data_IF_986751549737
#
_entry.id   IF_986751549737
#
_cell.length_a   1.000
_cell.length_b   1.000
_cell.length_c   1.000
_cell.angle_alpha   90.00
_cell.angle_beta   90.00
_cell.angle_gamma   90.00
#
_symmetry.space_group_name_H-M   'P 1'
#
loop_
_entity.id
_entity.type
_entity.pdbx_description
1 polymer ?
#
# COMPACT_ATOMS: atom_id res chain seq x y z
N UNK A 1 -34.97 -21.99 34.42
CA UNK A 1 -35.27 -21.87 33.01
C UNK A 1 -34.85 -20.21 33.30
N UNK A 2 -33.36 -20.63 33.24
CA UNK A 2 -32.54 -19.29 32.93
C UNK A 2 -33.18 -17.91 31.72
N UNK A 3 -33.55 -16.73 32.50
CA UNK A 3 -34.39 -16.24 31.09
C UNK A 3 -33.49 -15.10 30.98
N UNK A 4 -33.44 -14.67 29.80
CA UNK A 4 -33.04 -13.51 29.02
C UNK A 4 -33.51 -12.25 29.02
N UNK A 5 -32.86 -11.06 29.39
CA UNK A 5 -33.74 -9.87 29.16
C UNK A 5 -33.10 -9.09 27.79
N UNK A 6 -33.69 -8.64 26.81
CA UNK A 6 -32.89 -7.58 25.59
C UNK A 6 -33.18 -6.07 26.41
N UNK A 7 -32.29 -5.07 26.26
CA UNK A 7 -32.16 -4.36 26.17
C UNK A 7 -31.29 -3.41 25.36
N UNK A 8 -31.55 -1.83 25.19
CA UNK A 8 -30.56 -0.94 24.31
C UNK A 8 -29.18 -0.82 25.26
N UNK A 9 -28.08 -0.71 24.08
CA UNK A 9 -26.83 -0.70 24.14
C UNK A 9 -26.70 0.22 24.88
N UNK A 10 -25.88 0.49 26.45
CA UNK A 10 -25.03 1.39 26.29
C UNK A 10 -23.47 1.66 26.41
N UNK A 11 -22.85 2.47 26.31
CA UNK A 11 -21.23 2.47 26.70
C UNK A 11 -20.68 1.29 27.23
N UNK A 12 -20.71 1.20 28.25
CA UNK A 12 -20.54 0.02 29.57
C UNK A 12 -20.47 -1.40 28.64
N UNK A 13 -21.07 -1.28 27.81
CA UNK A 13 -21.66 -2.84 27.14
C UNK A 13 -20.09 -3.09 25.86
N UNK A 14 -19.50 -1.93 25.68
CA UNK A 14 -18.37 -1.77 24.60
C UNK A 14 -17.93 -3.41 24.57
N UNK A 15 -17.15 -3.05 25.91
CA UNK A 15 -15.58 -4.60 25.73
C UNK A 15 -16.42 -5.60 25.94
N UNK A 16 -17.93 -5.68 26.38
CA UNK A 16 -18.92 -7.02 26.65
C UNK A 16 -19.35 -7.84 25.15
N UNK A 17 -19.55 -6.78 24.60
CA UNK A 17 -19.70 -6.90 22.47
C UNK A 17 -18.81 -6.98 22.38
N UNK A 18 -17.68 -6.47 22.37
CA UNK A 18 -16.11 -7.26 21.94
C UNK A 18 -15.70 -8.47 22.27
N UNK A 19 -16.31 -8.48 22.99
CA UNK A 19 -15.91 -9.96 23.80
C UNK A 19 -16.80 -11.38 23.28
N UNK A 20 -18.05 -11.15 23.23
CA UNK A 20 -18.60 -12.28 22.45
C UNK A 20 -18.81 -12.45 21.19
N UNK A 21 -18.30 -11.23 20.77
CA UNK A 21 -18.12 -10.91 19.18
C UNK A 21 -16.96 -12.24 18.51
N UNK A 22 -15.85 -11.98 19.45
CA UNK A 22 -14.85 -13.07 19.03
C UNK A 22 -15.00 -14.29 19.54
N UNK A 23 -16.01 -14.77 20.27
CA UNK A 23 -16.43 -16.10 20.99
C UNK A 23 -17.05 -16.21 19.63
N UNK A 24 -18.08 -15.63 18.59
CA UNK A 24 -19.00 -15.87 17.97
C UNK A 24 -18.59 -16.44 16.97
N UNK A 25 -17.61 -16.62 16.52
CA UNK A 25 -17.22 -16.80 14.69
C UNK A 25 -17.35 -18.42 14.63
N UNK A 26 -18.06 -18.67 13.41
CA UNK A 26 -18.68 -20.30 13.31
C UNK A 26 -18.00 -20.20 11.79
N UNK A 27 -17.64 -19.36 11.38
CA UNK A 27 -17.35 -19.90 9.25
C UNK A 27 -15.75 -19.35 9.34
N UNK A 28 -14.98 -19.96 8.33
CA UNK A 28 -13.72 -19.79 8.10
C UNK A 28 -13.56 -18.56 7.31
N UNK A 29 -15.16 -17.79 6.59
CA UNK A 29 -15.08 -16.63 5.84
C UNK A 29 -15.29 -15.43 6.76
N UNK A 30 -14.59 -14.35 6.95
CA UNK A 30 -14.40 -13.06 7.75
C UNK A 30 -15.77 -12.54 7.27
N UNK A 31 -16.58 -12.07 8.61
CA UNK A 31 -17.54 -11.25 7.88
C UNK A 31 -17.19 -9.62 7.10
N UNK A 32 -18.74 -9.55 7.19
CA UNK A 32 -18.95 -9.02 5.46
C UNK A 32 -18.15 -7.52 6.07
N UNK A 33 -18.91 -6.65 7.11
CA UNK A 33 -18.53 -5.41 7.73
C UNK A 33 -17.49 -6.32 8.84
N UNK A 34 -16.30 -5.59 9.02
CA UNK A 34 -15.26 -5.98 10.24
C UNK A 34 -15.70 -5.21 11.49
N UNK A 35 -15.04 -5.75 12.65
CA UNK A 35 -15.37 -5.25 13.79
C UNK A 35 -15.37 -3.95 14.00
N UNK A 36 -14.26 -3.10 13.71
CA UNK A 36 -14.11 -1.76 13.57
C UNK A 36 -15.49 -0.82 13.30
N UNK A 37 -16.54 -0.86 12.61
CA UNK A 37 -17.27 -0.65 11.24
C UNK A 37 -18.43 -0.86 12.71
N UNK A 38 -18.85 -1.85 13.53
CA UNK A 38 -19.61 -1.91 14.53
C UNK A 38 -19.56 -1.32 15.48
N UNK A 39 -18.15 -1.10 16.00
CA UNK A 39 -17.37 -0.34 17.18
C UNK A 39 -17.66 0.89 17.04
N UNK A 40 -17.14 1.67 15.49
CA UNK A 40 -17.82 2.95 15.45
C UNK A 40 -18.93 3.49 15.15
N UNK A 41 -20.31 2.27 14.76
CA UNK A 41 -21.56 2.26 14.81
C UNK A 41 -22.02 2.57 16.49
N UNK A 42 -21.53 1.78 17.11
CA UNK A 42 -21.86 1.84 18.64
C UNK A 42 -21.14 3.36 19.17
N UNK A 43 -20.34 3.43 19.22
CA UNK A 43 -19.10 4.97 19.46
C UNK A 43 -20.48 6.02 19.22
N UNK A 44 -20.98 6.26 17.67
CA UNK A 44 -21.45 7.22 17.00
C UNK A 44 -23.14 7.24 17.27
N UNK A 45 -23.66 6.33 17.85
CA UNK A 45 -24.92 5.54 19.23
C UNK A 45 -26.17 5.24 17.50
N UNK A 46 -25.54 4.87 16.66
CA UNK A 46 -26.41 4.14 16.02
C UNK A 46 -27.07 2.96 17.01
N UNK A 47 -28.47 2.79 16.39
CA UNK A 47 -29.61 1.53 16.87
C UNK A 47 -28.15 0.46 17.46
N UNK A 48 -28.68 0.07 18.88
CA UNK A 48 -28.11 -1.25 18.77
C UNK A 48 -28.77 -2.26 19.99
N UNK A 49 -29.00 -3.42 20.30
CA UNK A 49 -29.27 -3.78 21.06
C UNK A 49 -28.61 -5.04 21.73
N UNK A 50 -28.68 -5.40 23.02
CA UNK A 50 -28.05 -6.37 23.73
C UNK A 50 -28.81 -7.43 25.02
N UNK A 51 -28.37 -8.47 25.07
CA UNK A 51 -29.24 -9.64 25.80
C UNK A 51 -28.45 -10.19 26.91
N UNK A 52 -28.56 -10.52 28.18
CA UNK A 52 -27.81 -10.64 29.26
C UNK A 52 -28.96 -11.60 29.65
N UNK A 53 -27.99 -12.63 30.61
CA UNK A 53 -28.70 -13.62 31.23
C UNK A 53 -27.83 -13.55 32.88
N UNK A 54 -28.75 -13.33 33.46
CA UNK A 54 -27.84 -13.14 35.25
C UNK A 54 -26.78 -12.12 35.06
N UNK A 55 -27.41 -10.68 34.54
CA UNK A 55 -26.31 -9.90 34.33
C UNK A 55 -24.84 -9.77 33.29
N UNK A 56 -24.90 -10.66 32.79
CA UNK A 56 -23.52 -11.15 31.79
C UNK A 56 -24.79 -11.28 30.21
N UNK A 57 -23.62 -10.38 29.64
CA UNK A 57 -24.20 -10.13 28.43
C UNK A 57 -23.39 -11.48 27.07
N UNK A 58 -24.70 -11.80 27.01
CA UNK A 58 -24.92 -13.15 26.00
C UNK A 58 -25.32 -13.24 24.95
N UNK A 59 -25.02 -11.66 24.06
CA UNK A 59 -25.51 -11.63 22.71
C UNK A 59 -25.90 -10.48 22.64
N UNK A 60 -25.29 -9.69 21.21
CA UNK A 60 -25.62 -8.22 20.41
C UNK A 60 -26.08 -8.60 19.08
N UNK A 61 -27.04 -7.25 18.94
CA UNK A 61 -27.22 -7.03 17.18
C UNK A 61 -27.23 -5.50 17.14
N UNK A 62 -26.10 -4.81 16.26
CA UNK A 62 -25.36 -4.19 16.06
C UNK A 62 -26.04 -3.50 14.67
N UNK A 63 -26.15 -2.16 14.42
CA UNK A 63 -26.57 -2.03 12.77
C UNK A 63 -25.79 0.14 12.90
N UNK A 64 -26.12 0.16 11.26
CA UNK A 64 -25.65 1.30 10.80
C UNK A 64 -27.15 2.16 9.94
N UNK A 65 -27.37 3.28 10.39
CA UNK A 65 -28.76 3.64 9.89
C UNK A 65 -27.89 5.22 8.69
N UNK A 66 -28.48 5.04 7.47
CA UNK A 66 -27.99 5.94 6.39
C UNK A 66 -29.39 6.37 5.68
N UNK A 67 -30.36 7.44 6.14
CA UNK A 67 -31.21 7.96 5.60
C UNK A 67 -32.45 7.05 6.36
N UNK A 68 -33.06 6.49 5.18
CA UNK A 68 -34.32 5.66 5.21
C UNK A 68 -33.86 4.22 5.36
N UNK A 69 -32.39 3.51 5.00
CA UNK A 69 -31.60 2.49 5.26
C UNK A 69 -30.93 2.24 5.86
N UNK A 70 -31.22 0.94 6.60
CA UNK A 70 -30.73 0.78 7.72
C UNK A 70 -29.65 -0.72 7.40
N UNK A 71 -28.33 -1.01 7.59
CA UNK A 71 -27.77 -2.32 7.65
C UNK A 71 -27.58 -2.85 9.25
N UNK A 72 -27.88 -4.11 8.85
CA UNK A 72 -27.36 -4.93 10.61
C UNK A 72 -25.51 -5.03 10.22
N UNK A 73 -25.13 -4.70 10.95
CA UNK A 73 -23.54 -4.92 10.79
C UNK A 73 -22.48 -6.27 11.63
N UNK A 74 -23.49 -6.72 12.64
CA UNK A 74 -22.65 -7.93 13.53
C UNK A 74 -24.80 -8.07 14.22
N UNK A 75 -24.71 -9.98 14.39
CA UNK A 75 -25.04 -10.40 15.15
C UNK A 75 -24.23 -11.53 15.86
N UNK A 76 -24.19 -10.94 16.96
CA UNK A 76 -23.47 -12.33 17.75
C UNK A 76 -23.61 -12.85 18.96
N UNK A 77 -23.41 -13.80 19.33
CA UNK A 77 -24.13 -14.31 20.62
C UNK A 77 -23.19 -15.42 21.12
N UNK A 78 -23.12 -15.42 22.76
CA UNK A 78 -22.17 -16.61 23.14
C UNK A 78 -22.46 -17.89 23.44
N UNK A 79 -21.37 -18.61 22.75
CA UNK A 79 -21.46 -20.43 22.12
C UNK A 79 -22.85 -21.23 23.07
N UNK A 80 -22.93 -21.00 24.05
CA UNK A 80 -24.05 -21.62 24.68
C UNK A 80 -25.17 -21.14 24.66
N UNK A 81 -25.44 -19.72 23.90
CA UNK A 81 -27.16 -19.59 24.08
C UNK A 81 -27.40 -19.46 22.34
N UNK A 82 -26.54 -20.09 21.42
CA UNK A 82 -27.23 -20.51 20.16
C UNK A 82 -28.24 -21.18 20.19
N UNK A 83 -28.60 -21.54 18.72
CA UNK A 83 -29.96 -22.18 18.79
C UNK A 83 -31.00 -22.10 19.56
N UNK A 84 -31.46 -21.14 20.23
CA UNK A 84 -32.12 -21.44 21.59
C UNK A 84 -33.46 -19.59 21.40
N UNK A 85 -33.34 -19.74 20.02
CA UNK A 85 -34.04 -18.24 19.29
C UNK A 85 -33.61 -16.73 19.83
N UNK A 86 -32.36 -16.71 20.09
CA UNK A 86 -32.07 -15.53 20.85
C UNK A 86 -31.79 -14.42 19.69
N UNK A 87 -30.96 -14.95 18.62
CA UNK A 87 -30.80 -14.47 17.73
C UNK A 87 -32.13 -13.78 16.96
N UNK A 88 -33.36 -14.15 16.46
CA UNK A 88 -34.41 -13.73 16.28
C UNK A 88 -35.15 -12.56 16.89
N UNK A 89 -34.90 -12.77 18.50
CA UNK A 89 -35.74 -11.68 19.44
C UNK A 89 -34.74 -10.52 19.14
N UNK A 90 -33.04 -10.45 19.13
CA UNK A 90 -32.23 -9.73 18.76
C UNK A 90 -32.36 -8.52 17.59
N UNK A 91 -32.64 -9.27 16.69
CA UNK A 91 -33.22 -8.84 15.37
C UNK A 91 -34.47 -8.13 15.19
N UNK A 92 -35.20 -8.66 15.95
CA UNK A 92 -36.68 -8.14 16.22
C UNK A 92 -36.62 -6.99 17.20
N UNK A 93 -35.94 -6.97 17.97
CA UNK A 93 -35.61 -5.98 18.92
C UNK A 93 -34.92 -4.66 18.53
N UNK A 94 -33.70 -4.90 17.65
CA UNK A 94 -33.07 -3.94 16.63
C UNK A 94 -34.31 -4.05 15.52
N UNK A 95 -34.70 -4.42 15.00
CA UNK A 95 -35.76 -3.45 13.70
C UNK A 95 -36.58 -2.64 14.34
N UNK A 96 -37.00 -3.26 15.57
CA UNK A 96 -38.27 -1.73 16.08
C UNK A 96 -37.53 -0.32 16.60
N UNK A 97 -36.20 -0.74 16.73
CA UNK A 97 -35.57 0.97 16.77
C UNK A 97 -35.20 1.37 15.53
N UNK A 98 -34.74 0.38 14.47
CA UNK A 98 -34.42 1.28 13.12
C UNK A 98 -35.75 1.36 12.95
N UNK A 99 -36.58 1.32 12.95
CA UNK A 99 -38.14 1.75 12.27
C UNK A 99 -38.26 3.10 12.94
N UNK A 100 -38.45 3.23 14.53
CA UNK A 100 -38.25 4.13 15.28
C UNK A 100 -37.49 4.99 14.55
N UNK A 101 -36.32 4.59 14.05
CA UNK A 101 -35.26 6.05 13.90
C UNK A 101 -35.53 6.26 12.79
N UNK A 102 -36.79 6.12 11.77
CA UNK A 102 -36.76 6.70 10.50
C UNK A 102 -36.45 5.18 9.09
N UNK A 103 -36.06 4.56 9.38
CA UNK A 103 -35.45 3.39 8.50
C UNK A 103 -36.58 3.07 7.82
N UNK A 104 -36.60 2.51 6.65
CA UNK A 104 -37.80 2.03 6.23
C UNK A 104 -37.47 0.39 5.30
N UNK A 105 -36.48 0.12 5.12
CA UNK A 105 -35.36 -0.92 4.98
C UNK A 105 -34.28 -1.13 5.38
N UNK A 106 -34.42 -2.73 5.90
CA UNK A 106 -33.33 -3.05 7.00
C UNK A 106 -32.44 -3.96 5.82
N UNK A 107 -31.34 -4.05 5.56
CA UNK A 107 -30.47 -5.07 5.16
C UNK A 107 -29.14 -5.89 5.85
N UNK A 108 -29.34 -6.95 5.85
CA UNK A 108 -28.10 -7.58 6.25
C UNK A 108 -27.12 -8.55 5.11
N UNK A 109 -26.17 -8.57 5.24
CA UNK A 109 -25.21 -10.03 4.15
C UNK A 109 -24.56 -10.92 5.46
N UNK A 110 -24.72 -11.73 4.93
CA UNK A 110 -24.05 -12.60 5.81
C UNK A 110 -23.54 -13.81 4.85
N UNK A 111 -22.08 -14.17 4.95
CA UNK A 111 -21.43 -15.76 4.51
C UNK A 111 -22.64 -17.16 4.25
N UNK A 112 -22.74 -17.36 2.90
CA UNK A 112 -23.12 -18.68 2.58
C UNK A 112 -22.80 -19.62 3.81
N UNK A 113 -24.10 -19.87 4.63
CA UNK A 113 -24.07 -20.97 5.45
C UNK A 113 -24.24 -20.62 6.94
N UNK A 114 -24.35 -19.32 7.08
CA UNK A 114 -24.02 -19.17 8.70
C UNK A 114 -25.40 -19.18 9.41
N UNK A 115 -25.06 -19.61 10.48
CA UNK A 115 -26.26 -19.98 11.39
C UNK A 115 -27.05 -18.59 11.69
N UNK A 116 -26.85 -17.31 11.36
CA UNK A 116 -27.58 -15.82 11.35
C UNK A 116 -28.83 -16.06 10.37
N UNK A 117 -27.81 -16.56 9.39
CA UNK A 117 -29.10 -16.69 8.57
C UNK A 117 -30.57 -17.16 8.86
N UNK A 118 -30.50 -18.46 9.47
CA UNK A 118 -32.02 -19.09 10.11
C UNK A 118 -32.56 -17.85 10.74
N UNK A 119 -31.98 -17.04 11.83
CA UNK A 119 -32.62 -15.61 12.57
C UNK A 119 -33.05 -14.97 11.55
N UNK A 120 -32.46 -14.06 10.79
CA UNK A 120 -32.97 -13.17 9.57
C UNK A 120 -34.30 -13.49 9.15
N UNK A 121 -33.98 -15.25 8.40
CA UNK A 121 -35.51 -15.94 8.10
C UNK A 121 -36.73 -15.53 9.13
N UNK A 122 -36.03 -16.34 10.11
CA UNK A 122 -37.14 -16.25 10.94
C UNK A 122 -38.10 -14.95 11.86
N UNK A 123 -37.04 -13.75 10.86
CA UNK A 123 -37.30 -12.64 10.80
C UNK A 123 -38.05 -12.24 9.75
N UNK A 124 -38.87 -12.71 8.70
CA UNK A 124 -39.14 -12.33 7.40
C UNK A 124 -38.54 -11.88 6.50
N UNK A 125 -37.25 -11.28 7.01
CA UNK A 125 -36.07 -11.07 5.86
C UNK A 125 -35.86 -12.33 4.41
N UNK A 126 -35.87 -11.52 3.75
CA UNK A 126 -36.01 -12.07 2.28
C UNK A 126 -34.60 -12.53 1.59
N UNK A 127 -34.61 -13.60 1.28
CA UNK A 127 -33.16 -13.72 0.71
C UNK A 127 -33.56 -13.16 -0.58
N UNK A 128 -32.11 -13.05 -1.04
CA UNK A 128 -31.97 -12.31 -2.44
C UNK A 128 -31.10 -13.41 -3.12
N UNK A 129 -31.31 -14.87 -3.95
CA UNK A 129 -30.35 -15.14 -4.33
C UNK A 129 -30.03 -14.66 -5.61
N UNK A 130 -28.86 -15.20 -6.08
CA UNK A 130 -27.80 -14.36 -7.04
C UNK A 130 -27.25 -12.77 -6.70
N UNK A 131 -27.09 -12.27 -6.48
CA UNK A 131 -26.67 -11.34 -5.61
C UNK A 131 -25.14 -11.71 -5.63
N UNK A 132 -24.30 -11.22 -6.35
CA UNK A 132 -22.75 -11.43 -5.98
C UNK A 132 -22.36 -10.25 -5.43
N UNK A 133 -21.61 -10.26 -4.29
CA UNK A 133 -20.97 -9.08 -3.15
C UNK A 133 -19.67 -8.88 -4.16
N UNK A 134 -19.51 -7.91 -4.64
CA UNK A 134 -17.78 -6.83 -4.98
C UNK A 134 -17.31 -6.32 -3.81
N UNK A 135 -16.75 -6.62 -3.46
CA UNK A 135 -15.48 -6.20 -2.18
C UNK A 135 -14.48 -5.38 -2.90
N UNK A 136 -13.83 -4.28 -2.85
CA UNK A 136 -12.53 -3.75 -3.02
C UNK A 136 -12.17 -3.28 -1.79
N UNK A 137 -11.44 -3.92 -1.20
CA UNK A 137 -10.90 -3.15 0.05
C UNK A 137 -9.81 -2.01 -0.46
N UNK A 138 -10.14 -0.86 0.47
CA UNK A 138 -9.37 0.45 -0.23
C UNK A 138 -8.25 -0.01 1.01
N UNK A 139 -6.86 0.38 0.60
CA UNK A 139 -5.36 0.40 1.05
C UNK A 139 -5.50 1.22 2.69
N UNK A 140 -6.57 1.73 3.65
CA UNK A 140 -6.02 2.25 4.98
C UNK A 140 -7.38 2.19 5.49
N UNK A 141 -8.00 1.74 6.77
CA UNK A 141 -8.67 1.75 7.39
C UNK A 141 -8.59 3.22 8.52
N UNK A 142 -9.36 4.42 8.99
CA UNK A 142 -9.62 5.39 9.55
C UNK A 142 -8.61 5.41 10.75
N UNK A 143 -8.29 4.27 11.26
CA UNK A 143 -7.36 3.77 12.60
C UNK A 143 -5.66 4.12 12.33
N UNK A 144 -5.61 3.71 10.86
CA UNK A 144 -4.83 3.75 10.66
C UNK A 144 -4.16 5.22 9.73
N UNK A 145 -5.02 5.83 9.67
CA UNK A 145 -4.47 6.92 8.79
C UNK A 145 -3.79 8.09 10.08
N UNK A 146 -4.29 8.16 11.24
CA UNK A 146 -3.87 8.79 12.25
C UNK A 146 -2.08 8.17 12.53
N UNK A 147 -2.44 6.67 12.46
CA UNK A 147 -0.71 6.36 12.45
C UNK A 147 0.02 6.28 11.91
N UNK A 148 -0.42 6.19 9.83
CA UNK A 148 0.56 6.67 9.02
C UNK A 148 1.14 8.26 8.88
N UNK A 149 -0.18 9.10 9.20
CA UNK A 149 0.35 10.38 8.98
C UNK A 149 1.60 10.63 10.50
N UNK A 150 1.31 10.25 11.61
CA UNK A 150 2.32 10.19 12.27
C UNK A 150 3.48 9.50 12.05
N UNK A 151 3.55 8.76 11.63
CA UNK A 151 4.94 8.18 10.80
C UNK A 151 5.50 9.04 9.56
N UNK A 152 4.67 9.56 9.13
CA UNK A 152 4.89 10.51 8.02
C UNK A 152 4.73 9.77 6.60
N UNK A 153 3.53 8.12 6.62
CA UNK A 153 3.64 7.76 5.68
C UNK A 153 2.28 8.13 4.44
N UNK A 154 2.24 8.25 3.27
CA UNK A 154 1.40 8.32 2.38
C UNK A 154 1.21 7.70 1.63
N UNK A 155 -0.07 7.59 0.73
CA UNK A 155 -1.32 7.27 0.07
C UNK A 155 -0.54 7.46 -1.09
N UNK A 156 -0.03 6.75 -1.83
CA UNK A 156 0.50 7.22 -3.02
C UNK A 156 -0.94 7.17 -4.44
N UNK A 157 -1.16 8.19 -5.14
CA UNK A 157 -2.07 8.21 -5.77
C UNK A 157 -2.68 7.44 -6.49
N UNK A 158 -3.55 6.94 -7.16
CA UNK A 158 -3.66 5.31 -8.02
C UNK A 158 -2.98 5.72 -9.35
N UNK A 159 -2.91 4.95 -9.84
CA UNK A 159 -2.14 4.90 -11.79
C UNK A 159 -1.03 5.62 -12.11
N UNK A 160 -0.14 5.61 -10.91
CA UNK A 160 1.27 5.51 -10.73
C UNK A 160 2.33 4.71 -11.47
N UNK A 161 1.69 3.45 -11.40
CA UNK A 161 2.24 2.33 -12.13
C UNK A 161 1.98 2.64 -14.28
N UNK A 162 0.92 3.31 -13.76
CA UNK A 162 0.66 3.50 -15.60
C UNK A 162 1.61 4.16 -15.87
N UNK A 163 1.79 5.48 -15.61
CA UNK A 163 2.45 6.73 -15.45
C UNK A 163 4.14 6.46 -15.67
N UNK A 164 4.30 5.71 -15.32
CA UNK A 164 6.06 4.86 -15.09
C UNK A 164 6.01 4.96 -17.21
N UNK A 165 6.66 5.61 -17.53
CA UNK A 165 6.70 5.69 -19.19
C UNK A 165 7.73 4.50 -19.45
N UNK A 166 7.25 3.86 -20.13
CA UNK A 166 8.17 2.80 -21.07
C UNK A 166 8.68 1.59 -20.04
N UNK A 167 10.41 1.16 -20.02
CA UNK A 167 10.78 0.04 -19.00
C UNK A 167 10.17 -0.80 -18.93
N UNK A 168 9.26 -1.86 -20.14
CA UNK A 168 8.16 -2.73 -19.72
C UNK A 168 9.38 -3.95 -19.51
N UNK A 169 10.47 -4.14 -20.04
CA UNK A 169 11.09 -5.32 -19.53
C UNK A 169 10.85 -5.02 -17.61
N UNK A 170 11.50 -4.14 -17.24
CA UNK A 170 11.43 -3.49 -15.47
C UNK A 170 9.66 -4.13 -15.51
N UNK A 171 9.11 -3.32 -15.95
CA UNK A 171 7.33 -3.07 -15.21
C UNK A 171 6.82 -5.05 -15.07
N UNK A 172 6.87 -5.58 -16.53
CA UNK A 172 6.78 -7.10 -16.19
C UNK A 172 7.52 -7.59 -15.22
N UNK A 173 8.87 -7.69 -15.01
CA UNK A 173 9.15 -8.50 -13.81
C UNK A 173 8.92 -8.17 -12.80
N UNK A 174 8.83 -6.83 -12.27
CA UNK A 174 8.45 -6.46 -10.95
C UNK A 174 6.36 -6.77 -11.04
N UNK A 175 5.78 -6.49 -12.00
CA UNK A 175 4.58 -6.89 -11.48
C UNK A 175 4.22 -8.77 -11.70
N UNK A 176 4.87 -9.70 -12.03
CA UNK A 176 5.15 -10.99 -12.29
C UNK A 176 5.52 -11.43 -10.63
N UNK A 177 6.93 -10.77 -10.64
CA UNK A 177 7.62 -11.24 -9.45
C UNK A 177 7.71 -10.80 -7.91
N UNK A 178 6.88 -9.69 -7.90
CA UNK A 178 6.65 -8.99 -6.65
C UNK A 178 5.38 -8.33 -6.95
N UNK A 179 4.54 -7.65 -7.01
CA UNK A 179 3.08 -7.39 -7.84
C UNK A 179 2.18 -8.53 -7.24
N UNK A 180 2.28 -9.38 -8.35
CA UNK A 180 1.19 -10.39 -8.49
C UNK A 180 1.42 -11.38 -7.07
N UNK A 181 2.25 -12.12 -6.64
CA UNK A 181 2.74 -12.20 -5.43
C UNK A 181 2.06 -12.05 -3.72
N UNK A 182 2.11 -10.37 -4.03
CA UNK A 182 1.74 -10.04 -2.47
C UNK A 182 0.28 -9.38 -3.18
N UNK A 183 -0.24 -9.12 -3.77
CA UNK A 183 -1.73 -8.63 -4.19
C UNK A 183 -2.57 -10.01 -4.17
N UNK A 184 -2.07 -11.40 -4.29
CA UNK A 184 -3.03 -12.52 -4.14
C UNK A 184 -2.04 -13.69 -3.55
N UNK A 185 -1.91 -13.18 -2.07
CA UNK A 185 -0.78 -14.16 -1.17
C UNK A 185 -2.03 -15.45 -1.19
N UNK A 186 -3.36 -16.05 -1.27
CA UNK A 186 -3.20 -17.04 -1.03
C UNK A 186 -3.05 -17.91 -2.36
N UNK A 187 -3.51 -17.43 -3.18
CA UNK A 187 -3.04 -18.21 -4.72
C UNK A 187 -1.33 -18.17 -4.98
N UNK A 188 -0.41 -17.98 -4.29
CA UNK A 188 0.53 -17.89 -4.48
C UNK A 188 1.01 -18.94 -3.37
N UNK A 189 0.32 -18.56 -2.37
CA UNK A 189 0.63 -20.12 -1.44
C UNK A 189 -0.05 -21.38 -2.14
N UNK A 190 -0.72 -21.68 -2.53
CA UNK A 190 -1.19 -22.91 -3.53
C UNK A 190 -0.44 -23.53 -4.57
N UNK A 191 0.24 -22.51 -4.87
CA UNK A 191 1.35 -23.00 -6.03
C UNK A 191 2.76 -22.94 -5.04
N UNK A 192 2.85 -22.52 -3.67
CA UNK A 192 3.93 -22.52 -3.14
C UNK A 192 4.69 -21.69 -2.91
N UNK A 193 4.52 -20.39 -3.96
CA UNK A 193 5.37 -19.04 -3.99
C UNK A 193 5.09 -18.70 -2.60
N UNK A 194 6.15 -17.99 -2.21
CA UNK A 194 6.36 -16.83 -1.13
C UNK A 194 6.53 -15.71 -1.63
N UNK A 195 5.52 -14.63 -1.14
CA UNK A 195 5.94 -13.08 -1.33
C UNK A 195 6.87 -13.02 -1.31
N UNK A 196 7.54 -11.97 -2.23
CA UNK A 196 8.90 -11.19 -1.94
C UNK A 196 8.13 -10.15 -0.63
N UNK A 197 9.85 -9.98 0.20
CA UNK A 197 9.55 -8.60 1.58
C UNK A 197 10.66 -8.34 1.49
N UNK A 198 11.69 -8.50 0.66
CA UNK A 198 12.93 -7.35 0.73
C UNK A 198 13.40 -7.38 -0.84
N UNK A 199 12.91 -6.45 -1.27
CA UNK A 199 13.92 -6.29 -2.84
C UNK A 199 15.31 -4.78 -3.03
N UNK A 200 16.19 -5.04 -3.26
CA UNK A 200 16.82 -4.06 -4.00
C UNK A 200 16.95 -3.37 -4.95
N UNK A 201 17.00 -2.20 -5.41
CA UNK A 201 16.58 -1.76 -6.51
C UNK A 201 18.22 -1.16 -6.91
N UNK A 202 18.99 -1.61 -7.44
CA UNK A 202 20.24 -0.80 -8.00
C UNK A 202 20.29 0.10 -9.68
N UNK A 203 20.88 0.88 -9.80
CA UNK A 203 21.59 1.56 -10.86
C UNK A 203 21.63 2.78 -11.01
N UNK A 204 22.20 3.54 -12.03
CA UNK A 204 22.43 4.73 -12.07
C UNK A 204 22.25 5.54 -11.44
N UNK A 205 22.92 7.40 -11.09
CA UNK A 205 21.36 7.62 -10.43
C UNK A 205 20.37 8.70 -11.71
N UNK A 206 19.24 9.36 -11.42
CA UNK A 206 18.31 9.47 -11.97
C UNK A 206 17.11 8.51 -12.91
N UNK A 207 17.89 7.38 -13.29
CA UNK A 207 17.18 6.14 -13.51
C UNK A 207 15.47 5.80 -13.16
N UNK A 208 15.33 6.41 -11.95
CA UNK A 208 13.38 6.20 -11.30
C UNK A 208 13.30 5.19 -10.35
N UNK A 209 14.66 5.29 -9.25
CA UNK A 209 14.38 3.69 -8.51
C UNK A 209 13.14 4.17 -7.74
N UNK A 210 12.99 5.41 -6.81
CA UNK A 210 11.93 5.98 -6.19
C UNK A 210 10.82 5.82 -6.73
N UNK A 211 10.79 6.49 -8.20
CA UNK A 211 9.40 5.89 -8.90
C UNK A 211 8.86 5.01 -9.05
N UNK A 212 9.82 3.92 -9.38
CA UNK A 212 9.63 2.51 -9.20
C UNK A 212 8.67 2.07 -7.93
N UNK A 213 9.77 2.37 -6.95
CA UNK A 213 9.32 2.24 -5.14
C UNK A 213 7.50 2.78 -5.21
N UNK A 214 7.28 3.98 -5.37
CA UNK A 214 6.28 4.38 -5.08
C UNK A 214 5.24 4.10 -6.32
N UNK A 215 5.38 3.58 -7.51
CA UNK A 215 4.20 3.03 -8.36
C UNK A 215 4.05 1.28 -7.95
N UNK A 216 5.30 0.43 -7.56
CA UNK A 216 4.95 -0.62 -6.77
C UNK A 216 3.34 -0.27 -5.52
N UNK A 217 4.21 0.63 -4.72
CA UNK A 217 2.96 0.79 -3.98
C UNK A 217 1.75 1.18 -4.40
N UNK A 218 1.73 2.39 -5.44
CA UNK A 218 0.20 2.73 -5.86
C UNK A 218 0.11 1.61 -6.45
N UNK A 219 0.01 0.65 -7.17
CA UNK A 219 -0.13 -0.64 -7.99
C UNK A 219 -0.75 -1.71 -6.93
N UNK A 220 0.03 -1.95 -5.77
CA UNK A 220 -0.90 -2.38 -4.25
C UNK A 220 -1.68 -2.01 -3.87
N UNK A 221 -1.90 -1.01 -4.19
CA UNK A 221 -2.53 0.16 -3.15
C UNK A 221 -1.90 0.44 -1.47
N UNK A 222 -1.10 0.48 -1.39
CA UNK A 222 -0.26 0.22 0.03
C UNK A 222 -0.06 1.77 0.51
N UNK A 223 0.23 1.92 1.53
CA UNK A 223 1.01 2.95 2.20
C UNK A 223 2.75 2.91 1.85
N UNK A 224 3.04 4.46 1.43
CA UNK A 224 4.62 4.29 1.41
C UNK A 224 5.18 5.12 2.23
N UNK A 225 6.17 4.12 2.81
CA UNK A 225 6.78 5.32 4.03
C UNK A 225 8.23 5.26 3.35
N UNK A 226 8.80 6.30 3.23
CA UNK A 226 10.40 6.49 3.36
C UNK A 226 11.14 6.60 4.15
N UNK A 227 11.93 6.29 4.82
CA UNK A 227 12.82 6.10 5.68
C UNK A 227 14.16 6.95 5.18
N UNK A 228 14.53 7.74 6.09
CA UNK A 228 15.73 8.57 5.83
C UNK A 228 16.55 8.79 6.85
N UNK A 229 17.71 7.78 7.00
CA UNK A 229 18.83 7.11 7.19
C UNK A 229 19.88 8.17 8.12
N UNK A 230 20.04 9.48 7.35
CA UNK A 230 20.58 11.10 8.09
C UNK A 230 19.73 10.96 8.86
N UNK A 231 18.67 11.27 8.66
CA UNK A 231 17.57 12.20 9.80
C UNK A 231 17.58 11.04 11.13
N UNK A 232 17.47 9.85 11.06
CA UNK A 232 17.34 8.62 11.80
C UNK A 232 18.12 8.57 12.98
N UNK A 233 19.81 8.95 12.36
CA UNK A 233 20.93 8.62 12.72
C UNK A 233 21.30 10.07 13.92
N UNK A 234 20.57 11.56 13.00
CA UNK A 234 20.54 12.85 14.25
C UNK A 234 19.60 12.82 15.34
N UNK A 235 18.49 12.35 15.17
CA UNK A 235 17.64 12.23 16.13
C UNK A 235 17.66 11.13 17.90
N UNK A 236 18.29 9.73 17.35
CA UNK A 236 18.49 9.13 18.10
C UNK A 236 19.67 8.26 17.92
N UNK A 237 20.79 8.35 17.31
CA UNK A 237 21.31 7.59 16.83
C UNK A 237 20.85 6.44 15.50
N UNK A 238 21.66 6.17 14.77
CA UNK A 238 21.27 5.47 13.28
C UNK A 238 20.40 3.87 13.95
N UNK A 239 21.23 2.99 14.44
CA UNK A 239 20.54 2.01 15.51
C UNK A 239 19.38 1.54 16.27
N UNK A 240 19.75 2.62 17.00
CA UNK A 240 18.37 2.85 17.73
C UNK A 240 17.04 3.65 16.83
N UNK A 241 17.20 4.70 16.25
CA UNK A 241 16.29 5.18 15.20
C UNK A 241 15.44 3.90 14.79
N UNK A 242 16.54 3.28 13.54
CA UNK A 242 15.93 2.24 12.94
C UNK A 242 15.10 1.40 13.75
N UNK A 243 15.46 0.88 15.10
CA UNK A 243 14.92 -0.25 15.62
C UNK A 243 13.40 0.49 15.51
N UNK A 244 13.36 1.71 16.38
CA UNK A 244 12.33 2.24 16.78
C UNK A 244 10.97 2.15 15.57
N UNK A 245 11.61 2.71 14.73
CA UNK A 245 10.53 2.93 12.98
C UNK A 245 9.98 1.61 12.96
N UNK A 246 11.06 0.47 13.16
CA UNK A 246 10.71 -0.84 12.06
C UNK A 246 9.50 -1.20 13.88
N UNK A 247 9.79 -1.02 14.71
CA UNK A 247 8.82 -1.41 15.76
C UNK A 247 7.04 -0.81 15.73
N UNK A 248 6.99 0.47 15.45
CA UNK A 248 6.13 1.46 14.59
C UNK A 248 5.38 1.03 13.33
N UNK A 249 6.49 0.50 12.54
CA UNK A 249 6.03 0.06 11.58
C UNK A 249 5.16 -1.22 11.66
N UNK A 250 5.84 -1.97 12.49
CA UNK A 250 4.71 -3.44 12.69
C UNK A 250 3.59 -4.05 13.54
N UNK A 251 3.14 -2.04 13.41
CA UNK A 251 1.55 -2.19 13.93
C UNK A 251 0.74 -2.21 12.92
N UNK A 252 1.43 -1.84 11.88
CA UNK A 252 0.47 -1.83 10.30
C UNK A 252 0.52 -2.59 9.21
N UNK A 253 -0.81 -3.41 9.12
CA UNK A 253 -0.90 -4.24 8.52
C UNK A 253 -0.41 -4.24 6.85
N UNK A 254 -0.52 -3.43 6.02
CA UNK A 254 0.19 -3.24 4.85
C UNK A 254 0.57 -2.08 4.48
N UNK A 255 2.24 -2.39 4.11
CA UNK A 255 3.32 -1.06 4.03
C UNK A 255 4.10 -1.50 3.28
N UNK A 256 4.44 -0.77 1.80
CA UNK A 256 6.01 -0.24 1.63
C UNK A 256 6.61 0.89 2.27
N UNK A 257 8.03 0.00 2.98
CA UNK A 257 9.00 0.95 3.43
C UNK A 257 10.02 0.87 2.24
N UNK A 258 10.46 2.10 1.89
CA UNK A 258 11.63 2.62 1.21
C UNK A 258 12.83 3.15 1.92
N UNK A 259 13.86 2.51 1.37
CA UNK A 259 15.32 2.80 2.29
C UNK A 259 16.31 3.49 0.50
N UNK A 260 16.24 5.15 0.08
CA UNK A 260 16.71 5.08 -0.77
C UNK A 260 18.57 4.99 -0.57
N UNK A 261 19.34 5.48 -1.16
CA UNK A 261 20.86 5.82 -0.83
C UNK A 261 21.03 4.79 0.25
N UNK A 262 20.72 3.37 0.21
CA UNK A 262 21.01 2.45 1.30
C UNK A 262 22.64 2.39 1.79
N UNK A 263 23.31 2.97 0.47
CA UNK A 263 24.97 2.85 0.86
C UNK A 263 25.14 3.87 1.73
N UNK A 264 24.82 4.56 2.44
CA UNK A 264 24.93 5.73 3.35
C UNK A 264 24.82 5.12 4.27
N UNK A 265 24.18 4.02 4.84
CA UNK A 265 23.54 3.19 5.68
C UNK A 265 24.99 1.74 5.74
N UNK A 266 24.76 1.18 4.68
CA UNK A 266 25.02 0.10 4.34
C UNK A 266 26.88 -0.21 3.75
N UNK A 267 27.53 1.02 3.28
CA UNK A 267 28.72 1.08 2.36
C UNK A 267 29.75 0.36 3.35
N UNK A 268 30.55 0.04 2.46
CA UNK A 268 31.58 -0.54 3.01
C UNK A 268 32.63 1.08 3.26
N UNK A 269 32.69 1.22 4.47
CA UNK A 269 33.79 2.15 5.25
C UNK A 269 35.08 1.46 5.04
N UNK A 270 36.53 1.77 4.27
CA UNK A 270 37.76 1.26 4.22
C UNK A 270 38.29 1.81 6.01
N UNK A 271 38.09 1.18 7.31
CA UNK A 271 38.86 1.39 8.54
C UNK A 271 37.93 0.43 9.71
N UNK A 272 38.92 0.45 10.48
CA UNK A 272 37.75 0.14 11.71
C UNK A 272 37.15 0.53 12.53
N UNK A 273 36.01 1.72 11.77
CA UNK A 273 35.17 2.53 13.11
C UNK A 273 34.28 0.98 13.30
N UNK A 274 34.09 0.65 14.64
CA UNK A 274 33.25 -0.17 15.46
C UNK A 274 31.95 0.33 15.37
N UNK A 275 31.82 1.25 15.63
CA UNK A 275 30.30 2.10 15.29
C UNK A 275 29.06 1.89 13.87
N UNK A 276 30.32 1.77 12.89
CA UNK A 276 29.80 1.49 11.58
C UNK A 276 29.27 0.60 11.32
N UNK A 277 30.04 -0.39 11.48
CA UNK A 277 30.03 -2.04 11.87
C UNK A 277 28.69 -2.55 13.08
N UNK A 278 28.25 -1.72 13.23
CA UNK A 278 27.32 -1.91 14.38
C UNK A 278 26.26 -1.83 14.06
N UNK A 279 25.97 -0.71 13.33
CA UNK A 279 24.85 -0.27 12.43
C UNK A 279 24.17 -1.01 11.01
N UNK A 280 24.81 -1.53 10.42
CA UNK A 280 25.03 -2.59 9.41
C UNK A 280 24.22 -3.89 9.91
N UNK A 281 25.33 -4.21 10.78
CA UNK A 281 24.50 -5.80 11.28
C UNK A 281 22.87 -5.30 12.36
N UNK A 282 22.67 -3.83 13.18
CA UNK A 282 21.31 -3.64 13.38
C UNK A 282 20.24 -3.82 12.06
N UNK A 283 20.45 -3.06 11.12
CA UNK A 283 19.68 -3.14 9.85
C UNK A 283 19.46 -4.12 9.25
N UNK A 284 20.71 -5.24 9.38
CA UNK A 284 20.21 -6.05 8.92
C UNK A 284 19.44 -7.38 9.70
N UNK A 285 19.42 -7.04 11.11
CA UNK A 285 18.65 -7.65 12.02
C UNK A 285 17.18 -6.96 11.80
N UNK A 286 17.19 -5.72 11.56
CA UNK A 286 15.79 -5.17 11.31
C UNK A 286 15.50 -5.76 10.42
N UNK A 287 16.41 -5.77 9.15
CA UNK A 287 15.30 -6.12 7.96
C UNK A 287 14.91 -7.88 7.69
N UNK A 288 15.58 -8.60 8.68
CA UNK A 288 15.08 -10.03 8.83
C UNK A 288 13.86 -10.15 10.05
N UNK A 289 13.53 -9.43 11.22
CA UNK A 289 12.93 -8.96 11.52
C UNK A 289 11.17 -8.67 10.78
N UNK A 290 11.79 -7.46 10.31
CA UNK A 290 10.54 -7.00 8.90
C UNK A 290 10.05 -8.09 8.48
N UNK A 291 11.04 -8.83 7.57
CA UNK A 291 10.51 -9.88 6.75
C UNK A 291 9.31 -11.36 6.95
N UNK A 292 9.84 -11.15 9.12
CA UNK A 292 9.24 -12.32 9.45
C UNK A 292 7.16 -12.30 9.35
N UNK A 293 7.26 -10.52 9.20
CA UNK A 293 5.76 -10.74 9.01
C UNK A 293 4.66 -10.21 7.32
N UNK A 294 3.92 -10.93 7.26
CA UNK A 294 3.14 -10.69 5.82
C UNK A 294 2.17 -9.43 5.74
N UNK A 295 2.09 -8.79 4.80
CA UNK A 295 1.86 -7.60 4.27
C UNK A 295 2.79 -6.48 4.24
N UNK A 296 3.92 -6.84 4.29
CA UNK A 296 4.70 -5.92 4.45
C UNK A 296 6.06 -6.09 3.26
N UNK A 297 6.45 -5.06 2.68
CA UNK A 297 7.28 -4.84 1.46
C UNK A 297 8.50 -3.57 2.00
N UNK A 298 9.96 -4.09 1.77
CA UNK A 298 11.03 -3.23 2.21
C UNK A 298 11.77 -3.12 0.78
N UNK A 299 11.75 -1.57 0.48
CA UNK A 299 12.94 -1.53 -1.46
C UNK A 299 13.34 -0.88 -0.53
N UNK A 300 14.51 -1.04 -0.59
CA UNK A 300 15.67 -0.18 -0.99
C UNK A 300 16.52 0.21 -2.40
N UNK A 301 17.27 1.23 -2.40
CA UNK A 301 17.64 1.77 -3.44
C UNK A 301 18.85 1.83 -3.29
N UNK A 302 19.91 1.77 -4.38
CA UNK A 302 21.25 2.41 -4.19
C UNK A 302 21.83 2.81 -5.99
N UNK A 303 22.64 3.56 -5.94
CA UNK A 303 23.20 4.11 -7.48
C UNK A 303 24.18 3.26 -7.55
N UNK A 304 24.74 2.43 -6.54
CA UNK A 304 26.26 1.41 -6.67
C UNK A 304 26.17 0.57 -5.95
N UNK A 305 25.58 -0.96 -6.33
CA UNK A 305 25.59 -2.11 -5.40
C UNK A 305 26.63 -2.96 -5.32
N UNK A 306 27.90 -1.97 -5.96
CA UNK A 306 29.70 -2.45 -5.18
C UNK A 306 29.64 -2.03 -4.10
N UNK A 307 29.54 -0.63 -3.63
CA UNK A 307 29.39 -0.25 -2.05
C UNK A 307 28.74 -0.37 -1.43
N UNK A 308 28.20 -1.27 -1.48
CA UNK A 308 27.43 -2.27 0.06
C UNK A 308 28.06 -3.16 0.42
N UNK A 309 28.57 -3.48 1.54
CA UNK A 309 28.44 -4.29 2.70
C UNK A 309 28.23 -5.61 1.66
N UNK A 310 29.18 -6.87 1.63
CA UNK A 310 28.77 -8.62 0.50
C UNK A 310 27.97 -9.18 1.53
N UNK A 311 27.40 -8.42 2.90
CA UNK A 311 26.48 -9.19 4.07
C UNK A 311 25.21 -8.92 3.27
N UNK A 312 24.70 -7.38 2.79
CA UNK A 312 23.72 -7.13 2.60
C UNK A 312 22.81 -8.31 0.89
N UNK A 313 24.27 -8.80 -0.33
CA UNK A 313 23.55 -9.09 -1.18
C UNK A 313 23.84 -10.97 -0.84
N UNK A 314 24.05 -11.63 0.51
CA UNK A 314 24.07 -12.87 0.79
C UNK A 314 22.32 -13.26 0.69
N UNK A 315 22.25 -14.55 -0.03
CA UNK A 315 20.85 -14.81 0.40
C UNK A 315 20.34 -15.16 1.45
N UNK A 316 18.84 -14.78 1.22
CA UNK A 316 17.91 -14.74 2.81
C UNK A 316 17.65 -13.52 3.12
N UNK A 317 18.36 -12.18 2.45
CA UNK A 317 18.30 -10.99 2.75
C UNK A 317 17.39 -9.93 2.02
N UNK A 318 17.69 -10.01 0.64
CA UNK A 318 16.79 -9.88 -0.38
C UNK A 318 16.64 -10.80 -1.26
N UNK A 319 15.01 -10.65 -0.79
CA UNK A 319 14.33 -11.84 -2.57
C UNK A 319 14.71 -11.64 -4.12
N UNK A 320 14.69 -10.28 -3.98
CA UNK A 320 15.41 -10.01 -5.36
C UNK A 320 16.08 -8.45 -5.39
N UNK A 321 17.03 -8.57 -6.70
CA UNK A 321 18.18 -7.33 -6.70
C UNK A 321 17.65 -7.08 -7.88
N UNK A 322 17.19 -5.95 -8.58
CA UNK A 322 16.81 -5.65 -9.63
C UNK A 322 17.38 -4.32 -10.27
N UNK A 323 18.06 -4.08 -11.22
CA UNK A 323 18.97 -3.35 -11.88
C UNK A 323 17.62 -2.68 -12.98
N UNK A 324 17.98 -1.16 -12.68
CA UNK A 324 17.21 0.04 -13.11
C UNK A 324 17.76 0.70 -13.54
N UNK A 325 18.02 0.42 -15.24
CA UNK A 325 18.98 1.23 -15.54
C UNK A 325 18.54 2.62 -16.54
N UNK A 326 19.40 3.07 -17.18
CA UNK A 326 19.03 4.08 -18.74
C UNK A 326 18.06 3.39 -19.71
N UNK A 327 16.91 4.34 -19.76
CA UNK A 327 15.83 3.82 -20.38
C UNK A 327 16.43 3.18 -21.87
N UNK A 328 15.46 2.36 -22.11
CA UNK A 328 15.65 2.11 -23.68
C UNK A 328 15.40 3.28 -24.80
N UNK A 329 15.71 2.85 -26.30
CA UNK A 329 14.73 4.04 -27.13
C UNK A 329 13.13 4.21 -27.03
N UNK A 330 12.95 2.81 -27.18
CA UNK A 330 11.54 2.80 -26.69
C UNK A 330 10.89 2.81 -25.47
N UNK A 331 11.56 3.05 -24.12
CA UNK A 331 11.17 3.81 -22.97
C UNK A 331 11.55 5.39 -23.24
N UNK A 332 12.48 5.98 -23.51
CA UNK A 332 12.61 7.09 -23.97
C UNK A 332 11.43 7.79 -24.71
N UNK A 333 11.24 7.22 -26.28
CA UNK A 333 9.87 7.79 -26.73
C UNK A 333 8.77 7.79 -26.07
N UNK A 334 8.45 6.91 -25.18
CA UNK A 334 6.98 7.12 -24.23
C UNK A 334 7.29 7.77 -23.08
N UNK A 335 8.47 8.35 -22.65
CA UNK A 335 8.73 9.54 -21.86
C UNK A 335 8.97 10.58 -22.53
N UNK A 336 9.28 11.01 -23.47
CA UNK A 336 9.10 12.33 -24.23
C UNK A 336 7.65 12.17 -25.19
N UNK A 337 6.44 11.31 -25.58
CA UNK A 337 5.48 11.50 -25.93
C UNK A 337 4.62 11.75 -24.14
N UNK A 338 4.57 11.44 -23.12
CA UNK A 338 4.43 11.95 -22.21
C UNK A 338 4.50 13.30 -21.72
N UNK A 339 5.68 13.58 -21.77
CA UNK A 339 5.90 15.34 -21.59
C UNK A 339 5.33 16.20 -22.92
N UNK A 340 5.11 16.09 -24.43
CA UNK A 340 4.80 16.34 -25.67
C UNK A 340 3.09 16.83 -25.59
N UNK A 341 3.21 15.67 -24.71
CA UNK A 341 1.24 15.82 -24.77
C UNK A 341 1.07 16.70 -23.45
N UNK A 342 1.51 17.10 -22.22
CA UNK A 342 1.71 17.81 -21.56
C UNK A 342 1.69 19.13 -21.75
N UNK A 343 2.51 19.21 -22.51
CA UNK A 343 2.95 20.54 -23.14
C UNK A 343 1.75 21.26 -24.22
N UNK A 344 1.33 20.09 -25.11
CA UNK A 344 0.39 20.33 -25.93
C UNK A 344 1.72 20.95 -27.29
N UNK A 345 2.58 19.75 -27.19
CA UNK A 345 3.62 20.32 -28.13
C UNK A 345 3.49 19.01 -29.60
N UNK A 346 4.01 19.69 -30.72
CA UNK A 346 3.47 18.87 -31.73
C UNK A 346 5.33 18.40 -32.43
N UNK A 347 6.19 17.68 -31.28
CA UNK A 347 7.57 17.68 -32.15
C UNK A 347 7.19 15.96 -32.06
N UNK A 348 8.42 15.43 -32.76
CA UNK A 348 8.63 13.71 -33.31
C UNK A 348 9.40 13.51 -32.27
N UNK A 349 8.48 12.57 -30.87
CA UNK A 349 9.23 11.93 -30.00
C UNK A 349 10.11 10.92 -30.57
N UNK A 350 9.92 9.92 -31.90
CA UNK A 350 11.14 8.98 -31.88
C UNK A 350 12.64 9.71 -32.46
N UNK A 351 12.19 11.07 -33.02
CA UNK A 351 13.68 11.93 -33.50
C UNK A 351 13.94 12.23 -31.88
N UNK A 352 13.49 12.92 -31.07
CA UNK A 352 14.01 13.27 -29.67
C UNK A 352 14.60 11.76 -28.73
N UNK A 353 13.89 11.30 -29.07
CA UNK A 353 14.21 9.77 -28.26
C UNK A 353 15.63 8.97 -29.03
N UNK A 354 16.03 9.31 -30.45
CA UNK A 354 17.47 9.14 -31.26
C UNK A 354 18.42 9.89 -30.43
N UNK A 355 17.76 11.12 -30.26
CA UNK A 355 18.99 12.34 -29.66
C UNK A 355 19.68 12.23 -28.28
N UNK A 356 18.52 11.78 -27.54
CA UNK A 356 18.40 11.35 -26.14
C UNK A 356 19.31 10.50 -25.67
N UNK A 357 19.89 9.31 -26.47
CA UNK A 357 20.90 8.15 -26.22
C UNK A 357 21.35 8.47 -24.79
N UNK A 358 21.54 8.01 -24.13
CA UNK A 358 22.24 7.91 -22.59
C UNK A 358 21.42 8.81 -21.61
N UNK A 359 20.26 9.46 -22.04
CA UNK A 359 19.49 10.26 -20.81
C UNK A 359 18.73 9.90 -20.09
N UNK A 360 18.84 9.57 -18.80
CA UNK A 360 18.13 9.58 -18.12
C UNK A 360 16.50 9.56 -17.84
N UNK A 361 15.56 9.02 -17.37
CA UNK A 361 14.30 9.83 -17.03
C UNK A 361 14.17 11.27 -16.57
N UNK A 362 15.11 12.13 -15.66
CA UNK A 362 15.60 13.02 -14.65
C UNK A 362 16.14 13.69 -15.94
N UNK A 363 16.90 13.34 -17.01
CA UNK A 363 17.69 14.31 -18.29
C UNK A 363 16.80 14.84 -18.66
N UNK A 364 15.72 13.91 -19.71
CA UNK A 364 14.54 13.94 -20.46
C UNK A 364 13.49 14.94 -19.57
N UNK A 365 13.40 14.85 -18.34
CA UNK A 365 12.11 15.79 -17.60
C UNK A 365 12.86 17.30 -17.48
N UNK A 366 14.16 17.38 -17.32
CA UNK A 366 14.72 18.59 -16.95
C UNK A 366 14.72 18.92 -18.61
N UNK A 367 15.35 19.05 -20.06
CA UNK A 367 15.39 18.89 -21.09
C UNK A 367 13.87 19.71 -21.31
N UNK A 368 12.39 18.60 -21.03
CA UNK A 368 11.76 19.43 -21.50
C UNK A 368 10.75 20.50 -20.69
N UNK A 369 11.35 20.49 -19.49
CA UNK A 369 10.82 21.61 -18.45
C UNK A 369 11.65 23.35 -19.25
N UNK A 370 12.82 22.66 -19.37
CA UNK A 370 13.45 23.97 -19.87
C UNK A 370 12.98 25.00 -21.15
N UNK A 371 12.58 23.22 -21.98
CA UNK A 371 11.76 23.79 -23.27
C UNK A 371 10.55 24.98 -22.63
N UNK A 372 10.06 24.14 -22.16
CA UNK A 372 8.42 24.66 -21.32
C UNK A 372 8.63 25.87 -20.79
N UNK A 373 9.83 26.28 -19.46
CA UNK A 373 9.91 27.56 -19.46
C UNK A 373 10.03 28.49 -20.59
N UNK A 374 11.14 28.22 -21.71
CA UNK A 374 11.43 29.46 -22.30
C UNK A 374 10.44 29.35 -23.28
N UNK A 375 9.24 28.74 -23.77
CA UNK A 375 7.90 29.01 -24.35
C UNK A 375 7.45 29.80 -23.48
N UNK A 376 6.93 29.43 -21.97
CA UNK A 376 6.43 30.59 -21.09
C UNK A 376 7.28 32.04 -21.24
N UNK A 377 8.22 32.38 -21.19
CA UNK A 377 8.92 33.25 -21.62
C UNK A 377 9.13 34.22 -22.73
N UNK A 378 9.08 33.45 -23.33
CA UNK A 378 8.89 33.99 -25.47
C UNK A 378 7.11 34.46 -25.05
N UNK A 379 6.36 33.50 -24.53
CA UNK A 379 5.13 34.31 -24.38
C UNK A 379 4.53 35.22 -23.70
N UNK A 380 5.38 35.60 -22.62
CA UNK A 380 5.07 36.38 -21.87
C UNK A 380 5.57 38.32 -22.30
N UNK A 381 7.10 37.63 -23.31
CA UNK A 381 7.78 39.08 -23.51
C UNK A 381 6.83 39.82 -24.97
N UNK A 382 6.06 38.54 -26.05
CA UNK A 382 5.66 38.31 -26.98
C UNK A 382 3.86 38.68 -27.19
N UNK A 383 3.05 38.17 -25.91
CA UNK A 383 1.95 38.55 -25.95
C UNK A 383 1.29 37.18 -26.86
N UNK A 384 1.97 36.09 -27.64
CA UNK A 384 1.42 35.65 -28.40
C UNK A 384 1.93 34.06 -27.95
N UNK A 385 1.41 33.26 -27.59
CA UNK A 385 1.13 31.51 -27.58
C UNK A 385 2.04 30.95 -28.38
N UNK A 386 3.51 30.59 -28.99
CA UNK A 386 3.89 29.60 -29.78
C UNK A 386 4.29 28.29 -28.88
N UNK A 387 4.09 27.41 -30.05
CA UNK A 387 4.26 25.80 -29.74
C UNK A 387 5.24 25.09 -29.92
N UNK A 388 6.38 24.65 -29.14
CA UNK A 388 7.32 24.00 -29.33
C UNK A 388 7.60 23.21 -30.70
N UNK A 389 8.74 23.51 -30.74
CA UNK A 389 9.00 22.48 -32.68
C UNK A 389 10.20 21.27 -31.98
N UNK A 390 10.55 20.48 -32.79
CA UNK A 390 11.37 19.29 -32.82
C UNK A 390 12.71 20.27 -32.53
N UNK A 391 13.01 21.34 -33.39
CA UNK A 391 14.31 21.85 -33.19
C UNK A 391 14.24 22.54 -32.04
N UNK A 392 13.32 23.13 -31.25
CA UNK A 392 13.57 23.51 -29.96
C UNK A 392 13.89 23.03 -28.59
N UNK A 393 13.57 21.28 -28.21
CA UNK A 393 13.73 20.04 -27.89
C UNK A 393 15.32 19.80 -28.48
N UNK A 394 15.63 19.62 -29.62
CA UNK A 394 16.94 18.99 -29.61
C UNK A 394 18.08 20.17 -29.28
N UNK A 395 17.52 21.54 -29.74
CA UNK A 395 18.90 22.50 -29.26
C UNK A 395 19.13 22.33 -27.38
N UNK A 396 17.98 21.87 -26.75
CA UNK A 396 17.92 21.51 -25.76
C UNK A 396 18.23 20.24 -25.07
N UNK A 397 18.61 19.57 -25.42
CA UNK A 397 19.02 18.31 -25.89
C UNK A 397 21.10 18.03 -26.31
N UNK A 398 20.92 19.18 -26.70
CA UNK A 398 22.23 19.14 -27.56
C UNK A 398 23.34 19.69 -26.54
N UNK A 399 22.74 21.13 -25.56
CA UNK A 399 22.88 21.77 -24.18
C UNK A 399 23.47 21.02 -23.34
N UNK A 400 22.52 19.75 -22.77
CA UNK A 400 22.23 18.77 -22.10
C UNK A 400 23.20 17.78 -22.02
N UNK A 401 24.13 18.13 -20.40
CA UNK A 401 24.69 16.77 -20.42
C UNK A 401 24.15 15.63 -19.84
N UNK A 402 24.39 14.70 -20.53
CA UNK A 402 24.00 13.55 -19.58
C UNK A 402 24.38 12.89 -18.53
N UNK A 403 23.13 12.77 -17.31
CA UNK A 403 23.62 11.98 -15.46
C UNK A 403 24.71 10.85 -15.89
N UNK A 404 23.88 9.68 -16.88
CA UNK A 404 25.09 8.94 -16.71
C UNK A 404 26.22 8.70 -18.43
N UNK A 405 27.24 8.96 -17.59
CA UNK A 405 28.31 8.55 -18.25
C UNK A 405 28.59 7.02 -19.38
N UNK A 406 29.26 7.30 -20.49
CA UNK A 406 29.91 6.15 -21.12
C UNK A 406 30.36 4.98 -20.24
N UNK A 407 30.79 5.24 -19.30
CA UNK A 407 31.97 4.70 -18.39
C UNK A 407 30.47 4.19 -16.83
N UNK A 408 29.71 5.39 -16.44
CA UNK A 408 28.95 4.75 -15.70
C UNK A 408 27.98 3.87 -16.14
N UNK A 409 27.53 4.05 -17.47
CA UNK A 409 26.49 2.63 -18.33
C UNK A 409 27.09 1.32 -18.43
N UNK A 410 28.81 1.32 -18.60
CA UNK A 410 29.40 0.20 -18.67
C UNK A 410 29.48 -0.57 -16.93
N UNK A 411 29.50 0.25 -16.30
CA UNK A 411 29.60 -0.20 -14.76
C UNK A 411 28.64 -0.67 -14.66
N UNK A 412 27.61 -0.24 -14.57
CA UNK A 412 26.18 -0.80 -14.49
C UNK A 412 26.03 -1.72 -15.54
N UNK A 413 26.42 -2.13 -16.71
CA UNK A 413 26.10 -3.19 -17.01
C UNK A 413 27.21 -5.11 -16.24
N UNK A 414 28.30 -4.06 -16.07
CA UNK A 414 29.18 -5.26 -15.13
C UNK A 414 28.33 -5.53 -14.14
N UNK A 415 27.79 -4.41 -13.07
CA UNK A 415 27.13 -4.82 -11.66
C UNK A 415 25.88 -5.45 -12.59
N UNK A 416 25.06 -5.09 -13.10
CA UNK A 416 24.17 -6.07 -13.74
C UNK A 416 24.09 -7.42 -13.96
N UNK A 417 25.01 -8.04 -14.75
CA UNK A 417 25.32 -9.33 -14.94
C UNK A 417 25.73 -10.48 -13.80
N UNK A 418 26.83 -9.50 -12.81
CA UNK A 418 27.28 -9.89 -11.64
C UNK A 418 26.33 -9.99 -10.45
N UNK A 419 25.36 -9.32 -10.60
CA UNK A 419 24.74 -9.01 -9.11
C UNK A 419 23.44 -9.17 -9.03
N UNK A 420 22.44 -8.74 -10.48
CA UNK A 420 21.13 -8.91 -10.86
C UNK A 420 20.24 -10.40 -10.05
N UNK A 421 19.20 -10.62 -9.02
CA UNK A 421 18.85 -11.58 -8.88
C UNK A 421 17.13 -11.85 -8.88
N UNK A 422 16.64 -12.45 -10.46
CA UNK A 422 15.44 -12.51 -10.69
C UNK A 422 14.56 -13.38 -10.38
#
# INVERSE_FOLDING_TARGET
>A
MTGWRVRDYTQDDLEAVIRVDMQSGTTEEPPLFPLSDAVTALQTRHPAVVATADDVLIGAAVSRVEGERAWILRICMAPGWRQRGLGSVLITALEQRLFAAGARAVHAALPEGETGATALRNCDFGARPGLVFFEKRGPVTPQSAGTLSSLGAELPPGGLWQKVAGMQREKQLIERRLVLPLAHPELAAQHGVEPPRAVMLFGPPGTGKSTFAHAIASRLGWPFLELFPARLAAEYGLATGLNRRFDEIARLDHVLVFIDEVEEVAGERGGADATAVGVVNELLKAIVRFRSQDGRLLVCATNNVTTLDSAFLRHGRFDYVLPIGPPDHTARTALWESYLDRAGARADSAVLASASEGFTPADIAHAARTVSQAQFERTFDTGTRTTPTTDDYLDTIRDTKPTVSAAMAQDFAQQTEKYARI
#
